data_IF_292921440694
#
_entry.id   IF_292921440694
#
_cell.length_a   1.000
_cell.length_b   1.000
_cell.length_c   1.000
_cell.angle_alpha   90.00
_cell.angle_beta   90.00
_cell.angle_gamma   90.00
#
_symmetry.space_group_name_H-M   'P 1'
#
loop_
_entity.id
_entity.type
_entity.pdbx_description
1 polymer ?
#
# COMPACT_ATOMS: atom_id res chain seq x y z
N UNK A 1 -10.17 0.89 21.75
CA UNK A 1 -10.75 -0.47 22.30
C UNK A 1 -9.59 -1.48 22.16
N UNK A 2 -10.46 -1.93 20.63
CA UNK A 2 -9.62 -3.26 20.20
C UNK A 2 -8.05 -2.75 20.20
N UNK A 3 -7.41 -1.55 19.51
CA UNK A 3 -5.88 -1.91 19.63
C UNK A 3 -5.16 -1.80 21.50
N UNK A 4 -6.06 -1.45 21.99
CA UNK A 4 -5.25 -1.46 23.63
C UNK A 4 -5.00 -3.21 24.28
N UNK A 5 -6.27 -3.25 23.49
CA UNK A 5 -6.25 -4.93 24.24
C UNK A 5 -5.35 -6.16 23.12
N UNK A 6 -5.10 -5.63 21.55
CA UNK A 6 -4.50 -6.24 21.03
C UNK A 6 -2.71 -5.84 21.56
N UNK A 7 -2.60 -5.03 21.77
CA UNK A 7 -1.23 -4.38 22.50
C UNK A 7 -0.74 -4.94 23.56
N UNK A 8 -1.77 -5.57 24.28
CA UNK A 8 -1.34 -6.09 25.73
C UNK A 8 -0.72 -8.10 25.36
N UNK A 9 -1.34 -8.53 24.44
CA UNK A 9 -0.76 -9.95 24.17
C UNK A 9 -0.08 -9.82 22.81
N UNK A 10 1.46 -10.41 23.24
CA UNK A 10 2.64 -11.04 22.42
C UNK A 10 1.99 -11.78 20.73
N UNK A 11 0.84 -12.97 21.40
CA UNK A 11 0.30 -13.73 20.50
C UNK A 11 -0.50 -13.08 19.38
N UNK A 12 -1.49 -11.93 19.98
CA UNK A 12 -2.38 -11.48 18.83
C UNK A 12 -1.56 -10.28 17.96
N UNK A 13 -0.37 -9.88 18.45
CA UNK A 13 0.65 -8.91 17.50
C UNK A 13 1.36 -9.81 16.73
N UNK A 14 1.47 -10.95 16.80
CA UNK A 14 2.13 -12.02 15.95
C UNK A 14 1.17 -12.55 15.06
N UNK A 15 0.38 -13.00 15.33
CA UNK A 15 -0.91 -13.07 14.63
C UNK A 15 -1.49 -12.38 13.77
N UNK A 16 -1.40 -10.89 13.95
CA UNK A 16 -1.79 -9.66 12.68
C UNK A 16 -0.64 -9.53 11.97
N UNK A 17 0.78 -9.67 12.48
CA UNK A 17 1.77 -9.90 11.08
C UNK A 17 1.73 -10.53 10.65
N UNK A 18 1.82 -12.08 10.91
CA UNK A 18 1.41 -12.89 9.99
C UNK A 18 0.26 -12.64 9.17
N UNK A 19 -0.81 -11.97 9.57
CA UNK A 19 -2.21 -12.30 8.67
C UNK A 19 -1.90 -11.24 7.40
N UNK A 20 -1.19 -10.15 7.94
CA UNK A 20 -0.74 -8.80 7.31
C UNK A 20 0.13 -9.23 6.22
N UNK A 21 1.01 -10.50 5.81
CA UNK A 21 2.19 -11.08 5.30
C UNK A 21 1.30 -11.82 4.51
N UNK A 22 0.67 -12.47 4.99
CA UNK A 22 -0.25 -13.66 3.88
C UNK A 22 -1.09 -12.72 2.81
N UNK A 23 -2.22 -12.21 3.65
CA UNK A 23 -2.94 -11.50 2.94
C UNK A 23 -2.38 -10.12 1.92
N UNK A 24 -0.94 -9.95 2.14
CA UNK A 24 -0.79 -8.99 0.99
C UNK A 24 0.19 -8.99 0.20
N UNK A 25 0.91 -10.55 0.37
CA UNK A 25 1.75 -11.18 -0.39
C UNK A 25 0.91 -12.01 -1.15
N UNK A 26 -0.86 -11.95 -0.80
CA UNK A 26 -1.17 -12.81 -1.98
C UNK A 26 -2.12 -12.18 -2.71
N UNK A 27 -2.25 -10.55 -2.43
CA UNK A 27 -2.99 -10.10 -3.38
C UNK A 27 -2.01 -9.45 -4.38
N UNK A 28 -0.28 -9.13 -3.90
CA UNK A 28 0.71 -9.19 -4.89
C UNK A 28 1.16 -10.00 -5.87
N UNK A 29 0.68 -11.31 -5.32
CA UNK A 29 0.72 -12.52 -6.49
C UNK A 29 -0.32 -12.11 -7.08
N UNK A 30 -1.78 -12.08 -7.04
CA UNK A 30 -2.97 -12.16 -7.43
C UNK A 30 -2.16 -10.95 -8.77
N UNK A 31 -1.85 -9.88 -8.13
CA UNK A 31 -2.06 -8.63 -9.48
C UNK A 31 -1.14 -8.75 -10.52
N UNK A 32 0.22 -10.00 -10.10
CA UNK A 32 1.21 -10.13 -11.33
C UNK A 32 0.33 -10.99 -11.87
N UNK A 33 -0.09 -12.03 -11.52
CA UNK A 33 -0.83 -12.93 -12.75
C UNK A 33 -1.51 -12.22 -13.33
N UNK A 34 -2.60 -11.04 -12.69
CA UNK A 34 -3.67 -10.62 -13.83
C UNK A 34 -2.69 -9.29 -14.91
N UNK A 35 -1.46 -8.80 -14.78
CA UNK A 35 -0.40 -8.18 -15.42
C UNK A 35 -0.29 -9.10 -16.64
N UNK A 36 0.08 -10.57 -15.98
CA UNK A 36 0.80 -11.18 -17.17
C UNK A 36 -0.18 -12.04 -18.02
N UNK A 37 -1.31 -12.14 -17.50
CA UNK A 37 -2.59 -12.36 -18.52
C UNK A 37 -3.23 -11.55 -19.26
N UNK A 38 -3.20 -10.00 -18.71
CA UNK A 38 -3.70 -9.23 -19.91
C UNK A 38 -2.39 -8.47 -20.40
N UNK A 39 -1.63 -8.91 -20.90
CA UNK A 39 0.01 -8.78 -21.73
C UNK A 39 0.29 -7.13 -21.31
N UNK A 40 -0.13 -6.74 -20.49
CA UNK A 40 0.51 -5.60 -20.04
C UNK A 40 2.15 -5.83 -19.94
N UNK A 41 2.64 -7.00 -19.66
CA UNK A 41 3.71 -6.82 -19.52
C UNK A 41 4.80 -6.83 -20.46
N UNK A 42 4.56 -6.35 -21.42
CA UNK A 42 6.35 -6.07 -22.43
C UNK A 42 7.12 -5.54 -22.51
N UNK A 43 7.18 -4.92 -21.03
CA UNK A 43 8.30 -4.24 -20.63
C UNK A 43 9.09 -4.68 -19.38
N UNK A 44 10.01 -4.19 -18.81
CA UNK A 44 10.74 -4.04 -17.32
C UNK A 44 9.99 -3.05 -16.50
N UNK A 45 8.84 -2.41 -17.02
CA UNK A 45 7.96 -1.77 -16.09
C UNK A 45 7.29 -2.49 -15.19
N UNK A 46 6.75 -3.82 -14.70
CA UNK A 46 6.16 -4.32 -14.15
C UNK A 46 5.81 -3.56 -12.77
N UNK A 47 6.31 -2.44 -12.32
CA UNK A 47 6.12 -2.39 -11.28
C UNK A 47 5.34 -0.92 -11.39
N UNK A 48 5.07 -0.42 -12.25
CA UNK A 48 4.23 0.46 -12.34
C UNK A 48 3.13 0.24 -13.25
N UNK A 49 1.97 -0.25 -12.41
CA UNK A 49 0.67 -0.73 -13.07
C UNK A 49 -0.07 0.23 -12.78
N UNK A 50 -1.44 0.55 -13.71
CA UNK A 50 -2.28 1.89 -13.32
C UNK A 50 -3.33 1.81 -11.89
N UNK A 51 -3.34 0.51 -11.76
CA UNK A 51 -3.93 -0.03 -10.70
C UNK A 51 -3.22 -0.78 -9.50
N UNK A 52 -2.75 -0.54 -8.70
CA UNK A 52 -1.86 -1.14 -7.74
C UNK A 52 -2.83 -1.49 -6.44
N UNK A 53 -2.84 -2.54 -6.30
CA UNK A 53 -3.80 -3.15 -5.13
C UNK A 53 -3.59 -2.98 -4.05
N UNK A 54 -1.67 -3.81 -3.80
CA UNK A 54 -0.95 -3.71 -3.02
C UNK A 54 -1.03 -2.37 -1.76
N UNK A 55 -0.98 -1.32 -2.69
CA UNK A 55 -0.99 0.13 -1.85
C UNK A 55 -2.63 0.40 -1.37
N UNK A 56 -3.52 0.12 -1.97
CA UNK A 56 -4.91 -0.03 -0.93
C UNK A 56 -4.70 -0.79 0.09
N UNK A 57 -4.13 -2.03 0.64
CA UNK A 57 -4.22 -2.91 1.26
C UNK A 57 -3.35 -2.55 2.19
N UNK A 58 -1.71 -1.64 1.69
CA UNK A 58 -1.21 -0.90 2.87
C UNK A 58 -1.98 0.30 3.77
N UNK A 59 -2.67 0.95 3.28
CA UNK A 59 -3.74 1.91 3.88
C UNK A 59 -4.59 0.95 4.91
N UNK A 60 -5.17 0.20 4.12
CA UNK A 60 -6.46 -0.40 5.03
C UNK A 60 -5.80 -0.81 5.99
N UNK A 61 -4.39 -1.52 6.14
CA UNK A 61 -4.12 -2.30 7.19
C UNK A 61 -3.55 -1.13 8.30
N UNK A 62 -2.67 -0.03 7.79
CA UNK A 62 -2.62 1.25 8.43
C UNK A 62 -3.57 1.64 9.42
N UNK A 63 -4.45 1.92 8.76
CA UNK A 63 -6.19 2.62 9.40
C UNK A 63 -6.73 1.25 10.30
N UNK A 64 -6.71 -0.01 9.92
CA UNK A 64 -7.36 -1.11 11.50
C UNK A 64 -6.23 -1.06 12.30
N UNK A 65 -5.04 -1.22 11.93
CA UNK A 65 -4.11 -1.36 12.83
C UNK A 65 -3.09 -0.79 13.57
N UNK A 66 -3.01 0.64 12.79
CA UNK A 66 -2.11 1.86 13.05
C UNK A 66 -0.70 0.94 13.12
N UNK A 67 -0.14 1.56 14.25
CA UNK A 67 1.51 1.28 13.83
C UNK A 67 1.69 -0.43 13.73
N UNK A 68 0.55 -1.46 14.73
CA UNK A 68 0.91 -2.88 14.49
C UNK A 68 1.09 -3.29 13.07
N UNK A 69 0.76 -2.34 12.41
CA UNK A 69 0.61 -2.90 10.67
C UNK A 69 1.75 -2.61 9.85
N UNK A 70 2.79 -1.98 10.82
CA UNK A 70 4.55 -1.71 10.56
C UNK A 70 5.47 -2.79 9.82
N UNK A 71 5.30 -3.77 11.28
CA UNK A 71 6.36 -5.04 10.74
C UNK A 71 5.63 -6.06 9.92
N UNK A 72 4.36 -6.19 9.18
CA UNK A 72 4.03 -7.07 8.62
C UNK A 72 3.43 -6.41 7.63
N UNK A 73 3.42 -5.28 7.04
CA UNK A 73 3.58 -4.44 5.62
C UNK A 73 4.91 -4.43 5.51
N UNK A 74 6.17 -4.55 6.35
CA UNK A 74 7.62 -4.26 6.00
C UNK A 74 8.29 -5.60 5.72
N UNK A 75 7.98 -6.59 6.29
CA UNK A 75 8.35 -7.96 5.74
C UNK A 75 7.84 -8.19 4.43
N UNK A 76 6.24 -8.29 4.29
CA UNK A 76 5.72 -8.32 3.21
C UNK A 76 6.06 -7.62 1.88
N UNK A 77 6.31 -6.52 2.19
CA UNK A 77 7.14 -5.53 1.29
C UNK A 77 8.74 -6.27 0.60
N UNK A 78 9.37 -6.34 1.56
CA UNK A 78 10.79 -7.13 1.33
C UNK A 78 10.59 -8.40 0.40
N UNK A 79 9.55 -9.34 0.96
CA UNK A 79 9.20 -10.45 0.62
C UNK A 79 8.94 -10.01 -1.05
N UNK A 80 7.81 -9.78 -1.38
CA UNK A 80 7.43 -9.17 -3.06
C UNK A 80 8.78 -8.48 -3.61
N UNK A 81 9.94 -7.02 -2.96
CA UNK A 81 11.05 -6.76 -3.45
C UNK A 81 11.74 -7.92 -3.99
N UNK A 82 12.09 -8.71 -2.83
CA UNK A 82 13.26 -10.13 -3.13
C UNK A 82 12.76 -10.75 -4.40
N UNK A 83 11.36 -10.99 -4.72
CA UNK A 83 10.45 -11.98 -5.95
C UNK A 83 10.65 -11.19 -6.65
N UNK A 84 10.62 -9.90 -6.62
CA UNK A 84 10.39 -9.25 -7.93
C UNK A 84 12.18 -9.02 -8.90
N UNK A 85 12.67 -8.75 -7.63
CA UNK A 85 14.40 -8.50 -8.50
C UNK A 85 15.20 -9.92 -8.32
N UNK A 86 15.01 -10.90 -7.87
CA UNK A 86 15.56 -12.01 -7.44
C UNK A 86 16.86 -12.08 -6.57
N UNK A 87 16.51 -10.64 -5.86
CA UNK A 87 17.65 -10.05 -5.05
C UNK A 87 17.50 -9.60 -3.77
N UNK A 88 18.18 -9.40 -2.71
CA UNK A 88 18.20 -8.44 -1.79
C UNK A 88 19.18 -7.53 -1.67
N UNK A 89 18.95 -6.60 -2.16
CA UNK A 89 19.68 -5.40 -2.61
C UNK A 89 18.81 -4.16 -1.91
N UNK A 90 20.39 -3.17 -1.69
CA UNK A 90 19.71 -1.85 -0.71
C UNK A 90 18.68 -1.12 -1.54
N UNK A 91 18.67 -1.46 -2.78
CA UNK A 91 16.87 -0.92 -3.33
C UNK A 91 16.30 -1.28 -3.02
N UNK A 92 16.05 -3.07 -2.90
CA UNK A 92 14.89 -3.44 -2.24
C UNK A 92 15.14 -3.26 -0.73
N UNK A 93 15.46 -2.80 0.03
CA UNK A 93 15.38 -2.74 1.35
C UNK A 93 15.21 -1.04 1.43
N UNK A 94 15.30 -0.19 0.72
CA UNK A 94 15.14 1.49 0.77
C UNK A 94 13.41 1.73 0.42
N UNK A 95 13.21 0.92 -0.89
CA UNK A 95 12.26 0.78 -1.52
C UNK A 95 11.19 0.52 -0.90
N UNK A 96 11.21 -0.84 0.12
CA UNK A 96 10.16 -1.62 0.58
C UNK A 96 9.99 -0.32 2.45
N UNK A 97 11.26 -0.10 2.68
CA UNK A 97 10.97 0.52 3.77
C UNK A 97 10.23 2.14 3.83
N UNK A 98 10.34 2.85 2.46
CA UNK A 98 9.60 3.71 2.13
C UNK A 98 8.05 3.58 1.44
N UNK A 99 7.88 2.69 1.01
CA UNK A 99 6.63 1.99 0.50
C UNK A 99 5.98 1.88 1.45
N UNK A 100 6.15 1.00 2.84
CA UNK A 100 5.41 1.06 4.31
C UNK A 100 5.64 1.94 5.13
N UNK A 101 6.67 3.30 5.36
CA UNK A 101 6.43 4.64 5.92
C UNK A 101 4.88 5.40 5.04
N UNK A 102 4.69 5.18 3.95
CA UNK A 102 3.88 6.20 3.20
C UNK A 102 2.43 5.85 3.45
N UNK A 103 1.59 5.38 3.73
CA UNK A 103 0.58 5.29 4.56
C UNK A 103 0.51 5.94 6.07
N UNK A 104 1.40 5.18 6.77
CA UNK A 104 1.63 6.17 7.91
C UNK A 104 1.98 7.50 8.02
N UNK A 105 2.48 8.19 6.35
CA UNK A 105 2.93 9.63 6.43
C UNK A 105 1.56 10.18 6.28
N UNK A 106 1.05 10.04 5.24
CA UNK A 106 -0.04 10.28 4.56
C UNK A 106 -1.13 10.44 5.39
N UNK A 107 -1.85 9.29 6.22
CA UNK A 107 -2.69 9.10 7.53
C UNK A 107 -2.32 10.19 8.34
N UNK A 108 -0.95 10.01 8.94
CA UNK A 108 -0.85 11.43 9.59
C UNK A 108 -1.27 12.97 9.44
N UNK A 109 -0.89 12.88 8.11
CA UNK A 109 -1.01 14.41 7.56
C UNK A 109 -2.32 14.83 7.27
N UNK A 110 -3.26 13.81 6.84
CA UNK A 110 -4.80 13.97 6.52
C UNK A 110 -5.26 14.45 8.09
N UNK A 111 -4.98 13.31 8.99
CA UNK A 111 -5.63 13.19 10.29
C UNK A 111 -5.42 14.42 11.13
N UNK A 112 -3.76 15.33 11.08
CA UNK A 112 -3.38 16.52 11.57
C UNK A 112 -4.63 17.74 11.07
N UNK A 113 -4.85 17.73 9.43
CA UNK A 113 -5.48 18.48 9.45
C UNK A 113 -6.78 18.89 9.00
N UNK A 114 -7.32 16.80 8.94
CA UNK A 114 -8.96 17.44 9.02
C UNK A 114 -9.40 17.02 10.28
N UNK A 115 -8.71 17.25 11.05
CA UNK A 115 -9.24 16.18 12.22
C UNK A 115 -9.72 14.80 12.16
N UNK A 116 -9.59 13.86 11.30
CA UNK A 116 -9.94 12.87 11.66
C UNK A 116 -10.45 11.84 12.93
N UNK A 117 -11.46 11.63 13.35
CA UNK A 117 -11.73 10.79 14.04
C UNK A 117 -11.45 9.65 13.28
N UNK A 118 -11.59 8.68 13.91
CA UNK A 118 -11.02 7.02 13.03
C UNK A 118 -12.89 6.41 12.86
N UNK A 119 -13.81 6.96 13.85
CA UNK A 119 -14.82 6.33 13.69
C UNK A 119 -15.87 7.28 12.37
N UNK A 120 -15.72 8.46 11.75
CA UNK A 120 -15.67 9.02 10.50
C UNK A 120 -15.11 8.89 9.41
N UNK A 121 -14.93 7.90 8.62
CA UNK A 121 -14.45 7.75 7.39
C UNK A 121 -15.63 7.86 6.45
N UNK A 122 -15.49 9.12 5.96
CA UNK A 122 -16.25 9.96 4.69
C UNK A 122 -15.13 9.40 3.47
N UNK A 123 -15.64 9.70 2.61
CA UNK A 123 -15.68 9.07 1.11
C UNK A 123 -14.18 10.68 0.87
N UNK A 124 -14.63 11.93 1.40
CA UNK A 124 -13.94 12.51 1.12
C UNK A 124 -11.89 12.51 1.78
N UNK A 125 -12.48 11.93 2.85
CA UNK A 125 -11.21 11.91 4.05
C UNK A 125 -10.40 10.57 3.09
N UNK A 126 -10.98 9.56 2.56
CA UNK A 126 -10.38 8.30 1.44
C UNK A 126 -9.48 9.07 0.36
N UNK A 127 -10.32 9.92 0.00
CA UNK A 127 -9.92 10.37 -1.10
C UNK A 127 -8.13 11.25 -0.91
N UNK A 128 -8.35 12.58 0.42
CA UNK A 128 -7.02 12.88 0.60
C UNK A 128 -5.95 11.74 1.35
N UNK A 129 -6.82 10.90 1.67
CA UNK A 129 -5.72 9.93 2.22
C UNK A 129 -5.06 9.12 0.88
N UNK A 130 -5.61 8.52 -0.22
CA UNK A 130 -5.29 8.05 -1.17
C UNK A 130 -4.30 9.24 -1.60
N UNK A 131 -4.36 10.49 -2.63
CA UNK A 131 -3.55 11.70 -2.73
C UNK A 131 -2.52 11.53 -1.88
N UNK A 132 -2.47 12.09 -0.34
CA UNK A 132 -1.03 12.04 0.30
C UNK A 132 -0.19 10.44 0.41
N UNK A 133 -0.78 9.60 0.65
CA UNK A 133 -0.23 8.29 0.55
C UNK A 133 -0.04 8.07 -1.00
N UNK A 134 -0.02 7.95 -1.82
CA UNK A 134 0.56 7.96 -3.04
C UNK A 134 1.40 8.75 -3.66
N UNK A 135 1.23 9.96 -3.08
CA UNK A 135 2.30 11.31 -3.50
C UNK A 135 3.60 10.80 -3.22
N UNK A 136 3.12 10.57 -1.71
CA UNK A 136 4.70 9.97 -0.77
C UNK A 136 4.85 9.03 -1.61
N UNK A 137 4.56 8.04 -1.49
CA UNK A 137 4.63 7.03 -2.12
C UNK A 137 5.45 7.13 -3.24
N UNK A 138 4.90 7.46 -4.19
CA UNK A 138 5.66 7.77 -5.73
C UNK A 138 6.83 8.67 -5.59
N UNK A 139 6.99 9.33 -4.76
CA UNK A 139 8.12 10.42 -4.39
C UNK A 139 9.57 9.24 -4.58
N UNK A 140 9.09 8.73 -2.92
CA UNK A 140 9.95 7.99 -2.42
C UNK A 140 10.52 6.83 -3.42
N UNK A 141 9.80 6.34 -4.14
CA UNK A 141 9.89 5.06 -5.19
C UNK A 141 10.61 5.57 -6.62
N UNK A 142 10.31 7.01 -6.59
CA UNK A 142 11.71 7.24 -7.97
C UNK A 142 12.53 7.98 -7.31
N UNK A 143 12.27 8.78 -6.01
CA UNK A 143 13.75 8.93 -5.72
C UNK A 143 14.54 7.78 -5.04
N UNK A 144 14.28 6.48 -4.65
CA UNK A 144 15.05 5.03 -4.02
C UNK A 144 15.54 5.15 -5.75
N UNK A 145 15.11 4.57 -6.71
CA UNK A 145 15.44 4.68 -8.01
C UNK A 145 16.43 5.43 -9.28
N UNK A 146 16.57 6.56 -8.36
CA UNK A 146 17.69 7.45 -9.20
C UNK A 146 18.76 7.30 -8.12
N UNK A 147 18.39 7.43 -6.58
CA UNK A 147 20.17 6.69 -5.92
C UNK A 147 20.50 5.42 -6.46
N UNK A 148 20.02 4.30 -6.94
CA UNK A 148 20.57 3.35 -7.17
C UNK A 148 20.84 3.14 -8.84
N UNK A 149 20.51 4.50 -9.75
CA UNK A 149 20.81 4.15 -11.28
C UNK A 149 19.92 3.34 -11.30
N UNK A 150 18.32 2.89 -11.17
CA UNK A 150 18.10 1.95 -11.90
C UNK A 150 17.49 2.56 -12.92
N UNK A 151 17.41 3.41 -13.31
CA UNK A 151 16.85 4.45 -14.58
C UNK A 151 17.94 5.24 -14.82
N UNK A 152 17.62 5.55 -16.38
CA UNK A 152 17.87 7.09 -16.97
C UNK A 152 17.40 7.95 -16.21
N UNK A 153 18.29 9.32 -16.59
CA UNK A 153 17.62 10.20 -15.76
C UNK A 153 16.42 10.62 -16.66
N UNK A 154 16.40 10.65 -17.61
CA UNK A 154 15.62 11.46 -18.35
C UNK A 154 13.99 10.33 -18.38
N UNK A 155 13.62 9.63 -18.28
CA UNK A 155 12.62 9.13 -18.54
C UNK A 155 11.69 8.78 -16.84
N UNK A 156 12.30 9.55 -15.85
CA UNK A 156 12.57 9.31 -14.31
C UNK A 156 10.87 10.15 -13.80
N UNK A 157 10.90 11.15 -13.88
CA UNK A 157 10.34 12.48 -13.37
C UNK A 157 8.91 12.49 -13.35
N UNK A 158 8.94 12.88 -15.02
CA UNK A 158 7.13 12.70 -15.87
C UNK A 158 6.78 11.78 -15.68
N UNK A 159 7.11 9.94 -16.50
CA UNK A 159 6.13 9.35 -16.66
C UNK A 159 5.97 8.57 -15.94
N UNK A 160 7.22 7.60 -15.17
CA UNK A 160 7.08 6.98 -14.00
C UNK A 160 6.64 7.69 -12.20
N UNK A 161 6.50 8.85 -11.81
CA UNK A 161 5.96 9.32 -10.93
C UNK A 161 4.79 9.40 -11.24
N UNK A 162 4.17 9.43 -12.07
CA UNK A 162 2.96 9.93 -12.84
C UNK A 162 2.02 8.27 -12.80
N UNK A 163 2.61 7.22 -13.09
CA UNK A 163 2.03 6.21 -13.17
C UNK A 163 2.10 5.78 -11.49
N UNK A 164 2.97 5.65 -11.31
CA UNK A 164 3.12 5.21 -9.41
C UNK A 164 1.66 5.81 -8.83
N UNK A 165 2.14 7.14 -8.50
CA UNK A 165 1.12 8.25 -8.35
C UNK A 165 -0.30 7.80 -8.47
N UNK A 166 -1.10 7.44 -10.26
CA UNK A 166 -1.97 7.56 -10.85
C UNK A 166 -2.38 5.78 -10.00
N UNK A 167 -1.67 4.81 -10.60
CA UNK A 167 -1.54 3.43 -9.98
C UNK A 167 -2.16 3.29 -8.31
N UNK A 168 -1.55 3.74 -7.64
CA UNK A 168 -1.68 4.12 -6.10
C UNK A 168 -2.94 4.60 -5.28
N UNK A 169 -2.91 6.15 -6.03
CA UNK A 169 -4.85 6.35 -5.98
C UNK A 169 -5.56 5.11 -6.17
N UNK A 170 -5.34 4.45 -7.31
CA UNK A 170 -6.54 3.77 -8.27
C UNK A 170 -6.91 2.77 -7.38
N UNK A 171 -5.35 2.05 -6.92
CA UNK A 171 -5.76 0.76 -6.00
C UNK A 171 -6.36 0.90 -4.42
N UNK A 172 -5.78 2.45 -3.84
CA UNK A 172 -6.31 2.66 -2.79
C UNK A 172 -7.99 2.66 -3.03
N UNK A 173 -8.42 3.81 -3.81
CA UNK A 173 -10.00 3.62 -4.27
C UNK A 173 -10.51 3.03 -3.69
N UNK A 174 -10.27 1.40 -5.12
CA UNK A 174 -10.57 0.32 -5.48
C UNK A 174 -10.57 -0.42 -4.28
N UNK A 175 -10.10 -0.84 -3.32
CA UNK A 175 -10.01 -1.48 -2.22
C UNK A 175 -10.94 -1.04 -1.11
N UNK A 176 -10.87 0.32 -1.07
CA UNK A 176 -12.27 0.88 0.05
C UNK A 176 -13.58 1.12 -0.73
N UNK A 177 -13.74 1.32 -1.83
CA UNK A 177 -15.22 0.88 -2.47
C UNK A 177 -15.26 -0.50 -2.40
N UNK A 178 -14.84 -1.82 -2.84
CA UNK A 178 -14.94 -2.97 -2.41
C UNK A 178 -15.57 -2.92 -0.77
N UNK A 179 -14.53 -2.52 0.04
CA UNK A 179 -15.01 -2.64 1.20
C UNK A 179 -16.65 -1.76 1.67
N UNK A 180 -16.69 -0.64 1.11
CA UNK A 180 -18.19 0.07 0.94
C UNK A 180 -19.58 -0.71 0.60
N UNK A 181 -18.91 -1.64 -0.66
CA UNK A 181 -19.76 -2.09 -0.98
C UNK A 181 -20.37 -3.92 -0.62
N UNK A 182 -19.08 -4.33 0.03
CA UNK A 182 -19.31 -5.31 0.69
C UNK A 182 -19.76 -4.75 2.22
N UNK A 183 -19.94 -4.06 3.11
CA UNK A 183 -21.08 -3.36 4.25
C UNK A 183 -21.70 -3.41 3.45
N UNK A 184 -22.39 -2.70 2.50
CA UNK A 184 -23.68 -2.44 2.26
C UNK A 184 -24.43 -3.76 1.84
N UNK A 185 -23.55 -5.16 1.26
CA UNK A 185 -24.37 -5.48 0.74
C UNK A 185 -24.83 -6.98 2.12
N UNK A 186 -23.90 -6.92 2.92
CA UNK A 186 -23.98 -7.86 3.94
C UNK A 186 -24.24 -7.42 5.53
N UNK A 187 -24.37 -5.71 5.56
CA UNK A 187 -24.90 -5.30 7.66
C UNK A 187 -26.70 -5.17 6.56
N UNK A 188 -26.92 -4.64 5.61
CA UNK A 188 -28.08 -4.13 5.09
C UNK A 188 -29.10 -5.52 4.99
N UNK A 189 -28.74 -6.45 5.18
CA UNK A 189 -29.48 -7.97 5.06
C UNK A 189 -30.20 -8.18 5.96
N UNK A 190 -29.51 -7.67 7.61
CA UNK A 190 -29.71 -8.21 8.78
C UNK A 190 -30.43 -6.99 9.59
N UNK A 191 -31.24 -6.34 9.16
CA UNK A 191 -32.38 -5.82 9.41
C UNK A 191 -33.61 -5.61 8.98
#
# INVERSE_FOLDING_TARGET
MLKEELLKSKSKIFLVTISIIIIYYLIDLLQIFLLSELNVSSSKNLFASYIYLPNGLRVLFTFVFGILAFPGLLIAHLLSGYLNYNEFNLLVVFSSLFSTLSPFIGIFIVYKKLNLSFYEITITKIVYVAIYTSLFNSFFSVLTRLIFNFYSKEDIFSVQFLKFFIGDILGILFIFLLIIIFRKIFVTKNY
#
